data_IF_769192694266
#
_entry.id   IF_769192694266
#
_cell.length_a   1.000
_cell.length_b   1.000
_cell.length_c   1.000
_cell.angle_alpha   90.00
_cell.angle_beta   90.00
_cell.angle_gamma   90.00
#
_symmetry.space_group_name_H-M   'P 1'
#
loop_
_entity.id
_entity.type
_entity.pdbx_description
1 polymer ?
#
# COMPACT_ATOMS: atom_id res chain seq x y z
N UNK A 1 -44.91 35.11 -9.92
CA UNK A 1 -44.38 34.52 -11.15
C UNK A 1 -43.22 35.26 -11.52
N UNK A 2 -42.42 34.57 -12.12
CA UNK A 2 -40.91 33.98 -11.22
C UNK A 2 -40.02 35.22 -12.04
N UNK A 3 -39.64 36.60 -11.75
CA UNK A 3 -38.45 37.11 -11.71
C UNK A 3 -37.24 36.70 -11.16
N UNK A 4 -37.37 35.45 -10.52
CA UNK A 4 -36.20 34.80 -9.66
C UNK A 4 -35.34 34.03 -10.52
N UNK A 5 -35.70 33.06 -11.69
CA UNK A 5 -35.09 32.76 -12.59
C UNK A 5 -33.72 33.76 -13.36
N UNK A 6 -34.02 34.67 -13.77
CA UNK A 6 -33.19 35.73 -14.94
C UNK A 6 -31.85 35.96 -13.88
N UNK A 7 -32.26 36.06 -12.83
CA UNK A 7 -30.65 36.17 -12.19
C UNK A 7 -29.89 35.34 -11.58
N UNK A 8 -30.60 33.70 -11.70
CA UNK A 8 -30.08 33.36 -11.47
C UNK A 8 -29.04 32.30 -12.33
N UNK A 9 -29.30 32.39 -14.30
CA UNK A 9 -28.80 32.27 -15.16
C UNK A 9 -28.01 32.90 -15.26
N UNK A 10 -28.12 34.42 -14.60
CA UNK A 10 -26.59 34.89 -15.06
C UNK A 10 -25.85 34.83 -14.60
N UNK A 11 -25.60 34.60 -12.61
CA UNK A 11 -25.06 34.00 -11.77
C UNK A 11 -24.10 32.82 -12.33
N UNK A 12 -24.96 32.46 -13.01
CA UNK A 12 -24.06 30.55 -13.55
C UNK A 12 -23.36 30.76 -14.21
N UNK A 13 -23.90 31.71 -15.60
CA UNK A 13 -22.69 32.15 -16.45
C UNK A 13 -21.27 32.48 -15.82
N UNK A 14 -21.34 34.01 -15.28
CA UNK A 14 -20.56 34.82 -14.73
C UNK A 14 -19.49 33.93 -13.67
N UNK A 15 -20.22 32.59 -13.17
CA UNK A 15 -19.12 31.65 -12.32
C UNK A 15 -18.71 31.05 -13.11
N UNK A 16 -19.17 30.24 -14.25
CA UNK A 16 -18.99 29.22 -14.97
C UNK A 16 -17.89 30.14 -16.07
N UNK A 17 -18.11 31.07 -16.75
CA UNK A 17 -17.17 31.63 -18.12
C UNK A 17 -15.78 31.66 -17.98
N UNK A 18 -15.24 31.39 -16.74
CA UNK A 18 -13.75 31.31 -16.27
C UNK A 18 -13.45 29.82 -15.51
N UNK A 19 -14.00 28.51 -15.31
CA UNK A 19 -14.67 27.61 -14.84
C UNK A 19 -13.05 26.75 -15.11
N UNK A 20 -12.43 27.15 -16.54
CA UNK A 20 -11.26 26.41 -16.76
C UNK A 20 -10.08 27.32 -17.17
N UNK A 21 -10.31 28.55 -16.82
CA UNK A 21 -8.89 29.74 -16.54
C UNK A 21 -8.14 29.10 -15.29
N UNK A 22 -9.07 28.72 -14.40
CA UNK A 22 -8.78 28.39 -12.69
C UNK A 22 -8.29 30.03 -12.52
N UNK A 23 -7.81 29.47 -11.19
CA UNK A 23 -7.02 30.61 -10.54
C UNK A 23 -5.47 30.80 -10.64
N UNK A 24 -4.90 32.08 -10.07
CA UNK A 24 -3.72 31.98 -10.04
C UNK A 24 -3.11 30.79 -9.81
N UNK A 25 -3.13 30.90 -8.80
CA UNK A 25 -2.32 29.64 -8.06
C UNK A 25 -2.14 27.85 -9.03
N UNK A 26 -3.60 27.84 -10.06
CA UNK A 26 -3.53 26.38 -10.84
C UNK A 26 -2.92 27.18 -12.06
N UNK A 27 -3.04 28.48 -12.78
CA UNK A 27 -2.06 29.40 -13.52
C UNK A 27 -0.48 28.98 -13.24
N UNK A 28 -0.13 29.01 -12.61
CA UNK A 28 1.42 29.29 -11.88
C UNK A 28 1.87 28.25 -11.78
N UNK A 29 1.17 26.56 -11.94
CA UNK A 29 1.56 25.43 -12.14
C UNK A 29 2.18 25.26 -13.14
N UNK A 30 3.53 24.57 -12.78
CA UNK A 30 4.46 23.96 -13.86
C UNK A 30 4.15 22.83 -14.37
N UNK A 31 3.66 22.58 -15.80
CA UNK A 31 3.22 21.56 -15.73
C UNK A 31 4.55 20.98 -16.97
N UNK A 32 4.40 19.67 -16.50
CA UNK A 32 6.22 18.97 -17.41
C UNK A 32 5.33 18.95 -19.17
N UNK A 33 6.30 19.08 -20.13
CA UNK A 33 6.49 18.64 -21.47
C UNK A 33 6.61 17.36 -21.94
N UNK A 34 5.59 16.92 -22.28
CA UNK A 34 6.24 15.42 -22.58
C UNK A 34 4.80 14.05 -22.73
N UNK A 35 4.98 13.13 -23.38
CA UNK A 35 4.00 12.14 -23.48
C UNK A 35 4.37 10.79 -21.70
N UNK A 36 5.54 11.08 -20.90
CA UNK A 36 5.58 10.47 -19.81
C UNK A 36 6.05 11.33 -18.72
N UNK A 37 5.38 10.71 -17.19
CA UNK A 37 5.62 11.37 -16.27
C UNK A 37 7.06 11.55 -15.93
N UNK A 38 8.11 12.51 -15.48
CA UNK A 38 9.09 12.47 -14.72
C UNK A 38 9.09 12.17 -13.56
N UNK A 39 10.12 10.60 -12.72
CA UNK A 39 10.11 10.40 -11.71
C UNK A 39 11.02 11.36 -11.12
N UNK A 40 11.35 11.81 -10.22
CA UNK A 40 11.74 12.42 -8.69
C UNK A 40 12.27 11.56 -7.98
N UNK A 41 13.29 10.85 -7.97
CA UNK A 41 14.77 9.89 -7.23
C UNK A 41 14.01 10.32 -5.92
N UNK A 42 14.67 11.25 -5.50
CA UNK A 42 14.19 11.70 -4.14
C UNK A 42 12.95 12.72 -3.63
N UNK A 43 12.08 11.97 -4.27
CA UNK A 43 10.74 12.15 -3.66
C UNK A 43 9.80 11.35 -2.97
N UNK A 44 9.65 11.74 -1.53
CA UNK A 44 9.07 11.06 -0.52
C UNK A 44 7.21 10.80 -0.78
N UNK A 45 6.82 10.93 -1.67
CA UNK A 45 5.30 11.00 -1.94
C UNK A 45 4.69 10.53 -3.23
N UNK A 46 5.55 10.46 -4.14
CA UNK A 46 5.96 9.79 -5.10
C UNK A 46 7.18 8.93 -6.12
N UNK A 47 6.47 7.41 -5.93
CA UNK A 47 7.85 6.97 -6.66
C UNK A 47 7.60 6.23 -7.34
N UNK A 48 8.97 6.17 -8.77
CA UNK A 48 8.40 4.92 -9.39
C UNK A 48 8.25 3.32 -9.02
N UNK A 49 6.85 2.64 -8.69
CA UNK A 49 7.03 1.32 -8.62
C UNK A 49 7.49 0.23 -9.01
N UNK A 50 8.19 -0.48 -9.13
CA UNK A 50 8.91 -1.26 -9.47
C UNK A 50 8.45 -3.01 -10.08
N UNK A 51 6.48 -2.51 -10.37
CA UNK A 51 5.78 -3.79 -10.49
C UNK A 51 5.99 -4.20 -11.87
N UNK A 52 6.47 -3.15 -13.06
CA UNK A 52 6.66 -2.87 -14.70
C UNK A 52 8.52 -3.15 -14.71
N UNK A 53 9.20 -3.45 -13.87
CA UNK A 53 10.94 -3.16 -14.06
C UNK A 53 10.69 -5.38 -14.51
N UNK A 54 11.69 -5.40 -15.77
CA UNK A 54 12.10 -6.38 -16.05
C UNK A 54 10.57 -7.56 -16.65
N UNK A 55 9.36 -6.66 -16.83
CA UNK A 55 8.45 -6.82 -17.40
C UNK A 55 9.01 -7.44 -18.89
N UNK A 56 8.39 -9.12 -19.08
CA UNK A 56 8.69 -10.08 -20.19
C UNK A 56 7.49 -9.41 -21.06
N UNK A 57 7.35 -9.85 -22.58
CA UNK A 57 5.87 -9.23 -23.45
C UNK A 57 5.19 -10.61 -22.81
N UNK A 58 6.08 -12.07 -22.97
CA UNK A 58 5.17 -13.27 -22.23
C UNK A 58 5.56 -13.33 -20.98
N UNK A 59 4.01 -13.86 -20.79
CA UNK A 59 3.86 -14.63 -19.12
C UNK A 59 4.87 -16.06 -19.14
N UNK A 60 6.05 -15.56 -17.62
CA UNK A 60 6.50 -16.93 -17.24
C UNK A 60 5.74 -18.24 -17.12
N UNK A 61 6.10 -19.25 -17.69
CA UNK A 61 5.61 -20.32 -16.98
C UNK A 61 5.27 -20.46 -15.44
N UNK A 62 4.95 -21.40 -15.05
CA UNK A 62 3.98 -21.10 -14.10
C UNK A 62 5.15 -22.53 -13.54
N UNK A 63 5.98 -22.11 -11.85
CA UNK A 63 6.73 -22.71 -11.38
C UNK A 63 6.17 -23.41 -10.04
N UNK A 64 6.71 -24.56 -9.06
CA UNK A 64 6.36 -24.76 -8.19
C UNK A 64 7.15 -23.69 -7.32
N UNK A 65 6.92 -23.49 -6.32
CA UNK A 65 7.12 -22.69 -5.30
C UNK A 65 8.05 -23.94 -4.18
N UNK A 66 8.75 -23.89 -3.77
CA UNK A 66 9.97 -24.46 -2.91
C UNK A 66 10.42 -23.54 -1.71
N UNK A 67 10.44 -24.11 -0.96
CA UNK A 67 10.85 -23.80 0.15
C UNK A 67 10.38 -22.67 1.22
N UNK A 68 9.20 -21.95 0.63
CA UNK A 68 8.20 -21.10 1.37
C UNK A 68 8.71 -21.23 2.66
N UNK A 69 8.37 -19.56 2.99
CA UNK A 69 8.37 -19.44 4.48
C UNK A 69 6.91 -18.76 4.89
N UNK A 70 6.22 -18.94 5.87
CA UNK A 70 5.23 -18.46 6.53
C UNK A 70 5.45 -17.42 7.18
N UNK A 71 5.42 -16.21 6.49
CA UNK A 71 5.50 -14.47 6.85
C UNK A 71 4.56 -14.39 7.98
N UNK A 72 2.83 -14.87 8.09
CA UNK A 72 2.37 -14.48 9.44
C UNK A 72 1.01 -15.43 9.34
N UNK A 73 0.24 -15.90 10.73
CA UNK A 73 -0.65 -16.94 10.25
C UNK A 73 -1.86 -16.16 11.47
N UNK A 74 -2.87 -15.79 10.00
CA UNK A 74 -3.73 -14.96 10.29
C UNK A 74 -5.14 -15.52 10.73
N UNK A 75 -6.08 -14.89 11.68
CA UNK A 75 -7.66 -15.59 11.98
C UNK A 75 -8.23 -15.50 11.15
N UNK A 76 -9.82 -15.13 11.47
CA UNK A 76 -10.81 -14.99 10.07
C UNK A 76 -11.26 -13.53 10.18
N UNK A 77 -11.94 -13.02 9.13
CA UNK A 77 -12.39 -11.74 9.23
C UNK A 77 -10.75 -10.72 9.49
N UNK A 78 -9.74 -10.65 8.79
CA UNK A 78 -8.75 -10.05 8.65
C UNK A 78 -9.36 -8.65 7.31
N UNK A 79 -9.21 -7.66 7.34
CA UNK A 79 -9.66 -7.01 6.49
C UNK A 79 -8.68 -6.16 5.74
N UNK A 80 -9.20 -5.92 5.07
CA UNK A 80 -8.18 -4.95 4.33
C UNK A 80 -7.44 -3.80 4.59
N UNK A 81 -8.08 -3.22 5.80
CA UNK A 81 -7.47 -2.59 7.10
C UNK A 81 -6.48 -2.87 8.04
N UNK A 82 -6.75 -3.91 7.69
CA UNK A 82 -5.56 -4.44 8.65
C UNK A 82 -4.40 -5.12 8.15
N UNK A 83 -4.14 -4.97 6.57
CA UNK A 83 -3.35 -5.57 5.81
C UNK A 83 -2.83 -3.98 4.75
N UNK A 84 -3.35 -3.30 4.53
CA UNK A 84 -3.05 -2.21 3.97
C UNK A 84 -2.76 -1.01 5.03
N UNK A 85 -1.85 -0.21 4.87
CA UNK A 85 -1.59 0.87 5.87
C UNK A 85 -2.50 1.74 5.41
N UNK A 86 -2.81 2.25 6.83
CA UNK A 86 -3.74 3.58 7.19
C UNK A 86 -3.64 4.12 8.08
N UNK A 87 -4.24 5.47 8.27
CA UNK A 87 -3.76 6.34 9.21
C UNK A 87 -2.66 7.23 9.26
N UNK A 88 -2.24 7.59 10.43
CA UNK A 88 -0.32 8.28 11.27
C UNK A 88 0.63 7.06 10.49
N UNK A 89 1.61 7.50 10.30
CA UNK A 89 3.14 6.98 10.55
C UNK A 89 3.68 7.21 12.04
N UNK A 90 3.77 6.09 12.99
CA UNK A 90 4.35 6.58 14.11
C UNK A 90 5.60 6.45 14.24
N UNK A 91 6.76 7.34 14.43
CA UNK A 91 8.16 7.56 14.17
C UNK A 91 9.18 6.36 14.97
N UNK A 92 8.81 5.48 15.07
CA UNK A 92 9.10 4.16 15.93
C UNK A 92 8.81 3.42 14.26
N UNK A 93 8.86 3.32 13.81
CA UNK A 93 7.92 2.28 12.93
C UNK A 93 9.19 2.53 11.92
N UNK A 94 9.17 1.39 10.82
CA UNK A 94 9.68 1.40 10.17
C UNK A 94 9.65 2.15 8.57
N UNK A 95 8.28 2.81 8.23
CA UNK A 95 7.99 4.03 7.81
C UNK A 95 8.20 4.92 8.18
N UNK A 96 8.40 5.58 9.48
CA UNK A 96 8.91 6.77 10.36
C UNK A 96 10.56 6.57 10.38
N UNK A 97 10.93 5.75 9.91
CA UNK A 97 12.52 5.28 10.09
C UNK A 97 13.09 5.64 9.26
N UNK A 98 12.18 4.99 8.09
CA UNK A 98 12.18 5.51 6.45
C UNK A 98 12.53 7.17 6.11
N UNK A 99 11.22 7.54 6.56
CA UNK A 99 11.11 8.86 5.92
C UNK A 99 12.37 10.10 6.95
N UNK A 100 12.83 9.38 7.83
CA UNK A 100 13.73 10.47 9.20
C UNK A 100 15.20 10.32 8.12
N UNK A 101 15.41 8.87 7.66
CA UNK A 101 16.63 8.68 6.90
C UNK A 101 16.46 9.36 5.48
N UNK A 102 15.31 10.05 4.99
CA UNK A 102 15.26 10.93 4.17
C UNK A 102 14.76 12.55 4.55
N UNK A 103 15.27 12.84 5.59
CA UNK A 103 15.39 14.31 6.19
C UNK A 103 13.91 14.57 6.53
N UNK A 104 13.09 13.55 6.12
CA UNK A 104 11.40 14.16 6.84
C UNK A 104 11.75 14.23 8.31
N UNK A 105 11.14 15.15 8.59
CA UNK A 105 10.38 15.62 10.29
C UNK A 105 9.28 14.87 10.30
N UNK A 106 9.25 14.31 11.99
CA UNK A 106 7.81 13.15 12.19
C UNK A 106 6.65 14.11 12.43
N UNK A 107 6.98 15.72 12.74
CA UNK A 107 5.60 16.36 12.69
C UNK A 107 5.27 16.64 10.59
N UNK A 108 6.28 16.45 9.83
CA UNK A 108 6.37 15.91 8.38
C UNK A 108 5.63 15.25 7.50
N UNK A 109 5.40 13.88 8.58
CA UNK A 109 5.68 12.94 7.89
C UNK A 109 3.89 12.28 7.48
N UNK A 110 3.04 13.18 7.48
CA UNK A 110 1.56 13.02 7.25
C UNK A 110 1.17 11.51 7.52
N UNK A 111 0.29 11.09 6.50
CA UNK A 111 -0.86 9.48 6.63
C UNK A 111 -0.29 8.60 6.14
N UNK A 112 0.02 7.59 5.68
CA UNK A 112 0.02 6.39 4.67
C UNK A 112 -1.02 6.95 3.23
N UNK A 113 -2.40 7.44 3.52
CA UNK A 113 -3.38 7.83 2.75
C UNK A 113 -2.44 8.99 1.35
N UNK A 114 -1.66 9.65 2.55
CA UNK A 114 -1.34 10.93 1.71
C UNK A 114 0.12 10.45 0.79
N UNK A 115 0.89 8.88 1.21
CA UNK A 115 2.23 8.77 0.92
C UNK A 115 1.89 7.37 0.18
N UNK A 116 0.67 6.99 -0.01
CA UNK A 116 0.17 5.60 -0.89
C UNK A 116 1.07 5.75 -2.52
N UNK A 117 1.20 6.83 -3.29
CA UNK A 117 2.41 7.09 -4.09
C UNK A 117 3.48 6.53 -4.25
N UNK A 118 4.10 5.94 -2.61
CA UNK A 118 5.21 5.81 -2.28
C UNK A 118 5.20 4.04 -2.17
N UNK A 119 5.76 3.25 -2.99
CA UNK A 119 5.64 1.75 -2.26
C UNK A 119 6.76 1.60 -1.06
N UNK A 120 7.53 2.28 -1.22
CA UNK A 120 9.00 2.46 0.09
C UNK A 120 8.03 2.92 1.06
N UNK A 121 7.18 3.77 1.54
CA UNK A 121 6.23 4.00 2.62
C UNK A 121 5.04 2.73 3.16
N UNK A 122 4.59 2.55 1.88
CA UNK A 122 3.29 1.20 2.11
C UNK A 122 3.80 0.15 2.17
N UNK A 123 4.69 -0.41 1.71
CA UNK A 123 5.39 -1.85 2.31
C UNK A 123 6.02 -1.73 3.36
N UNK A 124 6.64 -0.56 4.18
CA UNK A 124 6.77 -0.66 5.52
C UNK A 124 5.85 -0.76 6.69
N UNK A 125 4.34 -0.26 6.33
CA UNK A 125 3.15 -0.39 6.87
C UNK A 125 2.61 -1.24 6.72
N UNK A 126 2.77 -2.10 5.66
CA UNK A 126 1.85 -3.57 5.40
C UNK A 126 1.67 -4.31 6.39
N UNK A 127 0.70 -5.04 6.95
CA UNK A 127 0.23 -5.26 8.38
C UNK A 127 1.32 -4.83 9.43
N UNK A 128 0.98 -4.21 9.30
CA UNK A 128 1.40 -2.78 10.56
C UNK A 128 -0.07 -2.84 11.86
N UNK A 129 -1.10 -2.85 10.93
CA UNK A 129 -2.49 -2.53 11.77
C UNK A 129 -2.05 -2.90 13.03
N UNK A 130 -2.27 -2.17 14.39
CA UNK A 130 -2.14 -2.47 15.95
C UNK A 130 -3.50 -3.43 16.05
N UNK A 131 -4.05 -3.67 15.85
CA UNK A 131 -5.41 -5.18 15.76
C UNK A 131 -5.04 -6.14 15.35
N UNK A 132 -3.67 -6.27 14.34
CA UNK A 132 -3.47 -7.35 14.02
C UNK A 132 -2.77 -8.12 14.97
N UNK A 133 -3.34 -9.29 15.16
CA UNK A 133 -3.00 -10.80 15.86
C UNK A 133 -2.26 -12.18 14.64
N UNK A 134 -1.47 -12.23 14.42
CA UNK A 134 -0.43 -12.91 14.32
C UNK A 134 0.35 -14.28 15.14
N UNK A 135 -0.53 -15.57 14.61
CA UNK A 135 -0.32 -16.73 15.94
C UNK A 135 0.91 -17.11 15.75
N UNK A 136 2.09 -16.65 15.07
CA UNK A 136 3.21 -17.28 15.13
C UNK A 136 4.13 -16.37 16.18
N UNK A 137 3.53 -15.18 16.00
CA UNK A 137 3.72 -14.21 17.14
C UNK A 137 2.41 -14.16 18.73
N UNK A 138 2.59 -15.57 18.78
CA UNK A 138 1.62 -15.47 20.28
C UNK A 138 1.78 -15.03 21.70
N UNK A 139 0.35 -13.85 21.76
CA UNK A 139 0.50 -12.55 23.31
C UNK A 139 1.05 -11.36 22.37
N UNK A 140 1.36 -11.07 21.13
CA UNK A 140 1.63 -9.99 20.59
C UNK A 140 0.71 -9.44 19.95
N UNK A 141 0.45 -7.99 19.61
CA UNK A 141 -0.47 -7.28 18.62
C UNK A 141 0.54 -6.21 17.82
N UNK A 142 -0.41 -5.88 16.14
CA UNK A 142 0.37 -5.23 15.32
C UNK A 142 1.28 -5.69 14.60
N UNK A 143 1.80 -5.32 13.72
CA UNK A 143 2.74 -5.77 12.82
C UNK A 143 4.35 -7.05 13.24
N UNK A 144 3.83 -7.50 14.20
CA UNK A 144 4.98 -8.45 14.34
C UNK A 144 5.39 -9.73 14.26
N UNK A 145 5.73 -10.13 13.87
CA UNK A 145 5.90 -11.77 13.54
C UNK A 145 7.57 -12.16 14.10
N UNK A 146 7.67 -13.70 13.75
CA UNK A 146 8.71 -14.59 14.01
C UNK A 146 9.56 -14.81 12.88
N UNK A 147 10.61 -14.79 12.62
CA UNK A 147 12.12 -15.19 11.46
C UNK A 147 12.19 -16.38 11.78
N UNK A 148 12.19 -17.74 11.23
CA UNK A 148 11.82 -18.97 11.21
C UNK A 148 13.01 -19.19 9.84
N UNK A 149 14.98 -19.78 10.35
CA UNK A 149 14.19 -20.87 11.74
C UNK A 149 15.12 -20.19 13.13
N UNK A 150 15.07 -18.90 13.08
CA UNK A 150 15.97 -18.66 14.48
C UNK A 150 15.47 -17.70 15.17
N UNK A 151 13.67 -18.20 15.40
CA UNK A 151 12.75 -18.29 16.14
C UNK A 151 13.27 -16.50 16.90
N UNK A 152 13.49 -15.54 15.75
CA UNK A 152 13.79 -14.24 16.55
C UNK A 152 12.40 -13.36 16.33
N UNK A 153 11.68 -12.56 16.94
CA UNK A 153 10.76 -11.70 16.83
C UNK A 153 11.26 -10.39 16.37
N UNK A 154 10.67 -9.76 15.00
CA UNK A 154 10.99 -8.92 14.66
C UNK A 154 9.39 -8.28 13.81
N UNK A 155 9.48 -7.17 13.39
CA UNK A 155 8.08 -6.33 12.53
C UNK A 155 8.49 -7.41 11.41
N UNK A 156 6.76 -7.21 10.59
CA UNK A 156 7.34 -7.61 9.89
C UNK A 156 7.75 -7.77 8.27
N UNK A 157 7.44 -6.26 8.22
CA UNK A 157 8.76 -5.49 7.20
C UNK A 157 9.98 -5.94 7.47
N UNK A 158 10.61 -5.95 8.91
CA UNK A 158 12.01 -6.49 8.88
C UNK A 158 12.18 -7.86 8.74
N UNK A 159 10.98 -8.83 9.36
CA UNK A 159 11.29 -10.32 8.73
C UNK A 159 11.46 -10.27 6.91
N UNK A 160 10.97 -9.56 6.62
CA UNK A 160 10.31 -9.65 4.51
C UNK A 160 11.48 -9.27 4.07
N UNK A 161 12.34 -8.33 4.67
CA UNK A 161 13.69 -7.97 4.33
C UNK A 161 14.50 -8.74 4.38
N UNK A 162 14.43 -9.48 5.49
CA UNK A 162 15.49 -10.98 5.99
C UNK A 162 15.44 -11.65 5.20
N UNK A 163 14.51 -12.51 4.78
CA UNK A 163 13.97 -13.31 3.85
C UNK A 163 13.96 -13.13 2.07
N UNK A 164 14.00 -11.93 2.10
CA UNK A 164 14.25 -11.66 1.08
C UNK A 164 16.13 -11.68 0.75
N UNK A 165 16.99 -11.28 1.74
CA UNK A 165 18.32 -11.32 1.64
C UNK A 165 18.79 -12.66 1.31
N UNK A 166 17.96 -13.44 1.82
CA UNK A 166 18.00 -14.93 1.93
C UNK A 166 17.09 -15.93 0.75
N UNK A 167 16.91 -14.96 -0.47
CA UNK A 167 16.12 -15.47 -1.57
C UNK A 167 14.78 -16.33 -0.98
N UNK A 168 14.26 -16.28 -0.03
CA UNK A 168 13.21 -17.30 0.28
C UNK A 168 11.76 -16.68 -0.27
N UNK A 169 10.71 -17.51 -0.50
CA UNK A 169 9.51 -17.24 -0.66
C UNK A 169 8.73 -17.10 0.07
N UNK A 170 7.34 -16.05 0.66
CA UNK A 170 6.84 -16.39 1.58
C UNK A 170 4.95 -16.36 1.19
N UNK A 171 4.54 -17.29 2.38
CA UNK A 171 3.39 -17.36 2.18
C UNK A 171 3.01 -16.39 3.50
N UNK A 172 1.35 -16.39 3.39
CA UNK A 172 0.44 -15.47 4.35
C UNK A 172 -0.82 -16.94 4.54
N UNK A 173 -1.21 -17.40 5.64
CA UNK A 173 -2.10 -18.36 5.96
C UNK A 173 -3.10 -17.62 6.83
N UNK A 174 -4.43 -17.71 6.23
CA UNK A 174 -5.43 -17.27 7.16
C UNK A 174 -6.87 -17.76 7.34
N UNK A 175 -7.63 -17.10 8.21
CA UNK A 175 -8.48 -18.22 8.39
C UNK A 175 -10.12 -17.68 7.52
N UNK A 176 -11.27 -17.20 7.93
CA UNK A 176 -12.46 -16.93 6.81
C UNK A 176 -12.34 -15.46 6.58
N UNK A 177 -13.06 -14.97 5.38
CA UNK A 177 -13.40 -13.83 4.67
C UNK A 177 -12.47 -12.55 4.84
N UNK A 178 -10.98 -13.53 4.45
CA UNK A 178 -9.71 -12.54 4.22
C UNK A 178 -9.66 -11.72 3.12
N UNK A 179 -9.49 -10.68 3.86
CA UNK A 179 -9.69 -9.23 2.73
C UNK A 179 -10.94 -8.62 2.77
N UNK A 180 -11.70 -8.63 3.61
CA UNK A 180 -13.13 -8.11 3.81
C UNK A 180 -12.81 -6.57 4.03
N UNK A 181 -13.98 -5.92 3.83
CA UNK A 181 -14.16 -4.41 4.24
C UNK A 181 -13.78 -3.44 3.11
N UNK A 182 -13.09 -2.48 3.14
CA UNK A 182 -13.11 -1.85 2.35
C UNK A 182 -11.82 -2.14 0.66
N UNK A 183 -12.42 -2.06 -0.19
CA UNK A 183 -11.84 -2.50 -1.58
C UNK A 183 -10.18 -1.51 -1.83
N UNK A 184 -9.08 -2.19 -1.45
CA UNK A 184 -8.06 -1.48 -1.29
C UNK A 184 -6.90 -2.72 -2.08
N UNK A 185 -6.30 -1.92 -3.52
CA UNK A 185 -5.39 -2.40 -3.88
C UNK A 185 -3.90 -2.81 -3.41
N UNK A 186 -3.67 -1.81 -2.53
CA UNK A 186 -2.82 -2.13 -1.57
C UNK A 186 -2.86 -3.47 -0.67
N UNK A 187 -3.58 -3.99 -0.81
CA UNK A 187 -4.03 -4.84 0.51
C UNK A 187 -3.30 -6.25 -0.22
N UNK A 188 -2.89 -6.26 -1.40
CA UNK A 188 -2.35 -7.11 -2.61
C UNK A 188 -1.01 -6.88 -3.02
N UNK A 189 -0.91 -5.55 -3.44
CA UNK A 189 0.18 -4.69 -3.94
C UNK A 189 1.38 -5.37 -2.44
N UNK A 190 0.91 -4.92 -1.55
CA UNK A 190 1.74 -4.50 0.00
C UNK A 190 2.48 -6.10 -0.12
N UNK A 191 1.77 -6.69 0.55
CA UNK A 191 2.01 -8.57 0.34
C UNK A 191 3.19 -8.81 -1.14
N UNK A 192 2.75 -8.30 -2.03
CA UNK A 192 3.80 -9.05 -3.25
C UNK A 192 4.99 -8.42 -2.72
N UNK A 193 4.94 -6.75 -2.53
CA UNK A 193 6.42 -6.28 -2.72
C UNK A 193 7.19 -6.99 -1.12
N UNK A 194 6.84 -7.15 -0.43
CA UNK A 194 7.24 -8.07 0.74
C UNK A 194 7.70 -9.38 0.48
N UNK A 195 7.31 -9.56 -0.74
CA UNK A 195 8.19 -10.98 -0.89
C UNK A 195 6.84 -12.64 -0.97
N UNK A 196 5.67 -12.21 -0.31
CA UNK A 196 4.78 -12.74 -0.62
C UNK A 196 4.46 -13.69 -1.83
N UNK A 197 4.47 -15.00 -2.29
CA UNK A 197 3.65 -15.11 -3.65
C UNK A 197 2.95 -16.33 -3.35
N UNK A 198 2.53 -16.06 -2.62
CA UNK A 198 0.96 -17.24 -1.45
C UNK A 198 0.39 -17.06 -1.04
N UNK A 199 -1.28 -16.97 -0.93
CA UNK A 199 -2.27 -16.64 0.20
C UNK A 199 -3.08 -18.13 0.44
N UNK A 200 -2.41 -18.81 1.46
CA UNK A 200 -4.19 -19.35 1.33
C UNK A 200 -4.49 -19.42 2.71
N UNK A 201 -6.47 -19.04 2.29
CA UNK A 201 -7.51 -18.54 3.33
C UNK A 201 -8.38 -19.64 3.21
N UNK A 202 -8.86 -20.10 4.24
CA UNK A 202 -10.48 -21.00 4.61
C UNK A 202 -11.22 -20.06 2.88
N UNK A 203 -11.34 -18.44 2.87
CA UNK A 203 -12.18 -18.13 2.58
C UNK A 203 -11.88 -16.68 2.14
N UNK A 204 -12.28 -16.31 1.11
CA UNK A 204 -11.50 -14.74 0.28
C UNK A 204 -12.75 -13.90 0.07
N UNK A 205 -12.83 -12.67 0.62
CA UNK A 205 -13.62 -11.79 -0.02
C UNK A 205 -13.19 -11.40 -1.60
N UNK A 206 -14.66 -11.84 -2.13
CA UNK A 206 -14.33 -12.30 -3.78
C UNK A 206 -13.82 -10.79 -4.63
N UNK A 207 -13.57 -9.37 -3.97
CA UNK A 207 -13.14 -8.33 -5.01
C UNK A 207 -11.26 -8.22 -4.23
N UNK A 208 -10.82 -8.90 -3.04
CA UNK A 208 -9.58 -9.08 -2.83
C UNK A 208 -9.40 -10.20 -3.30
N UNK A 209 -9.51 -11.27 -3.15
CA UNK A 209 -9.45 -12.69 -4.29
C UNK A 209 -9.01 -12.14 -5.65
N UNK A 210 -9.66 -11.08 -6.53
CA UNK A 210 -9.74 -10.63 -8.08
C UNK A 210 -8.60 -9.76 -7.95
N UNK A 211 -8.19 -8.95 -6.91
CA UNK A 211 -6.63 -8.07 -6.47
C UNK A 211 -5.23 -9.47 -6.40
N UNK A 212 -5.72 -10.12 -5.51
CA UNK A 212 -4.10 -11.14 -5.31
C UNK A 212 -4.25 -11.50 -6.45
N UNK A 213 -5.04 -12.03 -7.46
CA UNK A 213 -5.04 -12.71 -8.47
C UNK A 213 -4.02 -11.95 -10.10
N UNK A 214 -4.74 -10.30 -9.81
CA UNK A 214 -3.83 -9.88 -10.75
C UNK A 214 -3.15 -8.92 -10.56
N UNK A 215 -1.92 -9.54 -9.10
CA UNK A 215 -0.77 -8.83 -9.10
C UNK A 215 -0.30 -10.06 -9.04
N UNK A 216 -0.29 -11.60 -9.68
CA UNK A 216 0.34 -12.66 -9.71
C UNK A 216 0.32 -13.61 -8.51
#
# INVERSE_FOLDING_TARGET
>A
IPLRLVGSEMCIRDRYSNVFAGDASWQSLQIPTGDRFIWEADSTYVKKPPFFDNLSKQPAPIQDLKGVRVLAVLGDSVTTDHISPAGNIPADSPAGKYLMAKGVKPEDFNSYGARRGNHEVMIRGTFANIRLKNMLAPGTEGGVTVHLPSNEPMTIFDASEKYASEKVPLAILAGKEYGSGSSRDWAAKGPQLLGVRVVVAESYERIHRSNLVGMG
#
